data_IF_480224787402
#
_entry.id   IF_480224787402
#
_cell.length_a   1.000
_cell.length_b   1.000
_cell.length_c   1.000
_cell.angle_alpha   90.00
_cell.angle_beta   90.00
_cell.angle_gamma   90.00
#
_symmetry.space_group_name_H-M   'P 1'
#
loop_
_entity.id
_entity.type
_entity.pdbx_description
1 polymer ?
#
# COMPACT_ATOMS: atom_id res chain seq x y z
N UNK A 1 -1.28 1.94 -0.01
CA UNK A 1 -0.51 1.48 -0.20
C UNK A 1 0.49 2.00 0.70
N UNK A 2 1.71 0.98 0.99
CA UNK A 2 2.58 1.60 1.65
C UNK A 2 3.62 1.49 0.75
N UNK A 3 4.75 2.66 0.53
CA UNK A 3 5.61 2.62 -0.08
C UNK A 3 6.71 2.74 0.85
N UNK A 4 8.19 2.44 0.75
CA UNK A 4 9.32 2.08 1.87
C UNK A 4 8.78 1.74 2.99
N UNK A 5 8.77 0.48 3.38
CA UNK A 5 9.29 -0.88 3.98
C UNK A 5 7.78 -0.43 4.90
N UNK A 6 6.70 -0.04 4.78
CA UNK A 6 5.45 0.11 5.31
C UNK A 6 5.09 1.30 5.75
N UNK A 7 5.78 2.07 5.49
CA UNK A 7 5.09 3.80 6.13
C UNK A 7 4.40 4.11 5.06
N UNK A 8 3.41 4.85 5.40
CA UNK A 8 2.44 5.48 4.35
C UNK A 8 2.64 6.50 3.83
N UNK A 9 2.35 6.68 2.62
CA UNK A 9 2.61 7.66 1.78
C UNK A 9 2.15 8.70 2.53
N UNK A 10 3.13 9.96 2.19
CA UNK A 10 2.54 11.24 2.87
C UNK A 10 2.32 11.96 1.94
N UNK A 11 1.38 13.14 2.01
CA UNK A 11 0.29 13.87 1.02
C UNK A 11 1.71 14.69 0.50
N UNK A 12 2.32 15.76 1.30
CA UNK A 12 3.69 16.08 0.40
C UNK A 12 4.42 15.21 -0.27
N UNK A 13 5.11 15.72 -1.68
CA UNK A 13 6.04 15.05 -2.28
C UNK A 13 6.96 15.90 -2.74
N UNK A 14 8.28 15.50 -2.20
CA UNK A 14 9.40 16.32 -3.03
C UNK A 14 10.18 15.59 -4.54
N UNK A 15 9.62 16.28 -5.45
CA UNK A 15 10.10 15.03 -6.51
C UNK A 15 10.76 16.37 -7.69
N UNK A 16 11.74 15.79 -8.14
CA UNK A 16 12.68 16.80 -9.03
C UNK A 16 11.72 17.11 -10.30
N UNK A 17 12.24 18.08 -10.44
CA UNK A 17 11.55 18.64 -12.08
C UNK A 17 11.90 17.75 -13.62
N UNK A 18 11.06 17.29 -14.01
CA UNK A 18 12.20 16.48 -15.52
C UNK A 18 13.22 17.61 -15.74
N UNK A 19 14.47 16.69 -16.39
CA UNK A 19 15.32 17.58 -16.65
C UNK A 19 16.17 16.16 -17.25
N UNK A 20 17.74 16.90 -18.03
CA UNK A 20 18.61 15.61 -18.40
C UNK A 20 18.25 14.80 -18.84
N UNK A 21 17.97 13.99 -19.29
CA UNK A 21 18.36 12.59 -19.95
C UNK A 21 17.12 12.35 -20.10
N UNK A 22 16.17 12.23 -19.07
CA UNK A 22 14.49 12.40 -18.68
C UNK A 22 13.85 13.23 -19.67
N UNK A 23 14.30 14.43 -20.25
CA UNK A 23 13.61 15.04 -20.95
C UNK A 23 13.99 15.45 -22.43
N UNK A 24 13.11 14.99 -22.97
CA UNK A 24 12.65 14.27 -24.28
C UNK A 24 12.72 15.25 -25.11
N UNK A 25 13.66 15.45 -26.38
CA UNK A 25 14.09 16.35 -27.49
C UNK A 25 13.10 15.92 -28.30
N UNK A 26 13.33 16.94 -29.39
CA UNK A 26 12.74 16.80 -30.79
C UNK A 26 14.17 16.94 -31.35
N UNK A 27 13.97 16.67 -33.02
CA UNK A 27 14.65 16.36 -34.05
C UNK A 27 16.17 17.90 -34.15
N UNK A 28 15.29 18.56 -33.48
CA UNK A 28 16.31 20.13 -33.63
C UNK A 28 16.92 20.25 -31.86
N UNK A 29 16.94 19.14 -31.41
CA UNK A 29 17.62 18.79 -29.92
C UNK A 29 16.44 20.02 -28.87
N UNK A 30 15.82 20.74 -29.18
CA UNK A 30 14.66 21.45 -28.46
C UNK A 30 13.95 20.54 -27.40
N UNK A 31 12.74 21.26 -26.45
CA UNK A 31 12.12 20.50 -25.57
C UNK A 31 10.92 19.95 -26.85
N UNK A 32 10.89 18.59 -26.55
CA UNK A 32 9.71 17.78 -27.46
C UNK A 32 8.26 17.94 -26.86
N UNK A 33 7.84 18.29 -25.43
CA UNK A 33 6.97 19.07 -24.92
C UNK A 33 7.36 20.19 -23.85
N UNK A 34 6.65 21.12 -23.86
CA UNK A 34 6.77 22.10 -22.82
C UNK A 34 6.81 21.63 -21.42
N UNK A 35 5.67 21.02 -20.88
CA UNK A 35 5.43 20.56 -19.36
C UNK A 35 5.74 19.30 -19.02
N UNK A 36 6.98 18.26 -19.93
CA UNK A 36 6.81 17.17 -20.11
C UNK A 36 6.82 16.54 -18.14
N UNK A 37 5.90 15.59 -17.68
CA UNK A 37 6.12 15.24 -16.18
C UNK A 37 6.84 14.41 -15.63
N UNK A 38 7.69 14.17 -14.77
CA UNK A 38 8.79 13.55 -14.08
C UNK A 38 8.32 11.91 -13.94
N UNK A 39 9.30 11.16 -14.90
CA UNK A 39 8.72 9.58 -14.25
C UNK A 39 8.62 9.27 -12.82
N UNK A 40 9.25 9.97 -12.00
CA UNK A 40 9.14 9.36 -10.50
C UNK A 40 7.83 10.15 -10.15
N UNK A 41 7.03 10.52 -10.32
CA UNK A 41 5.63 11.38 -10.44
C UNK A 41 5.00 10.36 -10.34
N UNK A 42 4.97 9.59 -11.63
CA UNK A 42 3.24 8.84 -12.23
C UNK A 42 4.05 7.73 -11.73
N UNK A 43 5.17 7.50 -11.10
CA UNK A 43 5.96 6.01 -10.38
C UNK A 43 5.11 5.90 -9.48
N UNK A 44 4.94 7.13 -8.71
CA UNK A 44 4.89 6.96 -6.94
C UNK A 44 3.17 7.16 -7.37
N UNK A 45 2.35 7.62 -8.26
CA UNK A 45 1.04 7.47 -8.37
C UNK A 45 0.46 6.08 -8.75
N UNK A 46 1.44 5.77 -9.43
CA UNK A 46 0.33 4.59 -10.59
C UNK A 46 0.65 2.98 -9.32
N UNK A 47 2.01 3.38 -8.82
CA UNK A 47 2.27 2.35 -7.51
C UNK A 47 1.04 2.41 -6.57
N UNK A 48 0.65 3.81 -5.90
CA UNK A 48 0.09 4.02 -4.62
C UNK A 48 -1.46 3.30 -5.40
N UNK A 49 -1.84 3.99 -6.47
CA UNK A 49 -3.35 3.85 -7.29
C UNK A 49 -3.50 2.45 -7.63
N UNK A 50 -2.87 1.58 -8.26
CA UNK A 50 -3.05 0.57 -8.91
C UNK A 50 -2.40 -0.57 -8.45
N UNK A 51 -2.98 -1.77 -9.22
CA UNK A 51 -2.05 -3.09 -8.94
C UNK A 51 -1.05 -3.50 -10.42
N UNK A 52 -0.47 -4.32 -10.33
CA UNK A 52 0.35 -5.08 -11.84
C UNK A 52 -1.00 -5.52 -12.39
N UNK A 53 -1.58 -5.27 -13.97
CA UNK A 53 -2.40 -5.77 -14.83
C UNK A 53 -3.90 -4.49 -15.06
N UNK A 54 -3.99 -3.65 -14.24
CA UNK A 54 -4.78 -2.95 -14.27
C UNK A 54 -4.79 -1.86 -15.36
N UNK A 55 -5.72 -1.43 -15.97
CA UNK A 55 -5.57 -0.01 -17.08
C UNK A 55 -5.64 1.22 -16.31
N UNK A 56 -4.66 1.89 -17.14
CA UNK A 56 -5.02 3.48 -16.87
C UNK A 56 -4.93 4.42 -18.06
N UNK A 57 -5.94 5.12 -17.33
CA UNK A 57 -6.56 5.83 -18.51
C UNK A 57 -5.92 7.25 -18.47
N UNK A 58 -5.73 8.10 -19.14
CA UNK A 58 -4.55 9.60 -19.49
C UNK A 58 -5.10 10.26 -20.21
N UNK A 59 -6.28 11.17 -20.47
CA UNK A 59 -6.40 12.33 -21.20
C UNK A 59 -6.45 12.56 -22.01
N UNK A 60 -4.47 13.06 -21.43
CA UNK A 60 -3.71 14.38 -21.73
C UNK A 60 -2.12 13.71 -21.49
N UNK A 61 -2.31 12.96 -22.39
CA UNK A 61 -1.11 11.91 -22.70
C UNK A 61 -0.24 13.00 -23.30
N UNK A 62 0.11 13.90 -23.70
CA UNK A 62 1.83 14.34 -24.32
C UNK A 62 2.49 13.63 -24.49
N UNK A 63 3.69 13.46 -24.40
CA UNK A 63 4.73 12.95 -25.03
C UNK A 63 4.57 11.01 -24.09
N UNK A 64 3.81 10.74 -23.20
CA UNK A 64 3.74 9.66 -23.11
C UNK A 64 4.30 9.15 -21.86
N UNK A 65 4.58 9.86 -20.93
CA UNK A 65 5.21 9.70 -19.45
C UNK A 65 4.29 8.80 -18.67
N UNK A 66 3.04 8.50 -18.46
CA UNK A 66 2.51 7.80 -17.71
C UNK A 66 2.36 6.52 -18.35
N UNK A 67 2.31 5.99 -20.27
CA UNK A 67 2.11 5.25 -20.31
C UNK A 67 3.34 4.68 -20.48
N UNK A 68 4.59 5.00 -20.49
CA UNK A 68 5.75 4.52 -20.38
C UNK A 68 5.98 4.10 -19.20
N UNK A 69 5.69 4.87 -17.63
CA UNK A 69 5.87 3.99 -16.38
C UNK A 69 4.83 3.34 -15.99
N UNK A 70 3.49 3.37 -17.12
CA UNK A 70 2.64 2.32 -17.12
C UNK A 70 3.08 0.97 -17.22
N UNK A 71 3.28 0.63 -18.56
CA UNK A 71 4.55 -0.66 -19.33
C UNK A 71 5.45 -0.91 -18.27
N UNK A 72 6.16 0.09 -17.87
CA UNK A 72 7.59 -0.41 -17.02
C UNK A 72 7.10 -1.26 -15.47
N UNK A 73 5.94 -0.63 -14.90
CA UNK A 73 5.54 -1.72 -13.78
C UNK A 73 4.12 -2.46 -14.04
N UNK A 74 4.25 -2.73 -15.30
CA UNK A 74 3.44 -3.68 -16.09
C UNK A 74 2.03 -3.81 -15.35
N UNK A 75 1.84 -2.35 -16.29
CA UNK A 75 -0.17 -1.87 -16.05
C UNK A 75 -0.18 -1.85 -17.42
N UNK A 76 -1.53 -1.93 -18.17
CA UNK A 76 -1.84 -1.35 -19.67
C UNK A 76 -2.13 0.09 -19.44
N UNK A 77 -2.78 0.62 -20.39
CA UNK A 77 -2.83 1.88 -20.48
C UNK A 77 -3.75 2.44 -21.66
N UNK A 78 -4.61 3.52 -21.61
CA UNK A 78 -4.89 4.20 -22.83
C UNK A 78 -4.96 5.84 -23.09
N UNK A 79 -4.26 5.90 -23.81
CA UNK A 79 -3.15 7.15 -23.94
C UNK A 79 -4.31 7.67 -25.11
N UNK A 80 -4.75 9.49 -24.66
CA UNK A 80 -5.45 10.39 -25.77
C UNK A 80 -4.36 11.36 -25.52
N UNK A 81 -4.41 11.72 -27.28
CA UNK A 81 -3.66 12.88 -27.63
C UNK A 81 -3.63 13.40 -28.65
N UNK A 82 -4.35 14.87 -28.53
CA UNK A 82 -4.81 15.24 -29.98
C UNK A 82 -3.53 15.73 -31.32
N UNK A 83 -2.91 16.24 -30.64
CA UNK A 83 -1.36 16.13 -31.71
C UNK A 83 -0.33 15.05 -31.81
N UNK A 84 -0.08 15.34 -33.58
CA UNK A 84 0.31 13.90 -33.86
C UNK A 84 1.88 13.69 -33.00
N UNK A 85 2.46 14.99 -33.23
CA UNK A 85 3.64 15.02 -32.64
C UNK A 85 3.97 14.74 -31.73
N UNK A 86 3.22 14.93 -30.83
CA UNK A 86 3.28 13.89 -29.38
C UNK A 86 3.23 12.66 -29.18
N UNK A 87 2.00 12.14 -29.94
CA UNK A 87 1.83 10.59 -30.26
C UNK A 87 2.59 9.95 -30.90
N UNK A 88 3.73 10.64 -31.99
CA UNK A 88 4.82 10.10 -32.62
C UNK A 88 6.06 9.48 -31.54
N UNK A 89 6.09 10.91 -30.40
CA UNK A 89 7.18 11.02 -29.44
C UNK A 89 7.17 10.06 -28.65
N UNK A 90 5.55 9.82 -27.70
CA UNK A 90 4.88 8.61 -26.86
C UNK A 90 5.14 7.37 -27.22
N UNK A 91 5.04 6.71 -28.82
CA UNK A 91 4.61 5.57 -28.78
C UNK A 91 6.17 5.39 -29.08
N UNK A 92 6.96 6.19 -29.59
CA UNK A 92 8.90 5.52 -30.00
C UNK A 92 9.52 5.75 -28.47
N UNK A 93 8.88 6.46 -27.65
CA UNK A 93 9.23 6.43 -26.37
C UNK A 93 8.62 4.68 -25.50
N UNK A 94 7.71 4.65 -25.84
CA UNK A 94 6.76 3.40 -24.79
C UNK A 94 7.90 2.37 -25.59
N UNK A 95 8.07 1.95 -27.18
CA UNK A 95 8.52 0.95 -27.77
C UNK A 95 9.87 0.81 -27.15
N UNK A 96 10.91 1.42 -26.79
CA UNK A 96 11.53 1.63 -25.80
C UNK A 96 11.67 1.24 -24.37
N UNK A 97 10.62 0.83 -23.44
CA UNK A 97 10.30 0.44 -22.37
C UNK A 97 10.70 -0.67 -22.20
N UNK A 98 11.07 -1.07 -21.56
CA UNK A 98 10.84 -3.04 -20.85
C UNK A 98 10.43 -2.80 -19.89
N UNK A 99 9.09 -3.88 -19.60
CA UNK A 99 8.48 -4.27 -18.38
C UNK A 99 9.53 -5.06 -17.38
N UNK A 100 8.91 -4.23 -16.13
CA UNK A 100 10.09 -5.24 -14.92
C UNK A 100 9.68 -6.51 -15.19
N UNK A 101 10.37 -7.33 -14.81
CA UNK A 101 10.04 -8.68 -14.09
C UNK A 101 8.80 -9.15 -12.93
N UNK A 102 8.41 -10.06 -13.45
CA UNK A 102 7.26 -10.22 -12.13
C UNK A 102 7.35 -10.11 -11.05
N UNK A 103 8.51 -10.77 -10.79
CA UNK A 103 9.25 -10.77 -9.19
C UNK A 103 9.30 -9.11 -8.67
N UNK A 104 9.65 -8.56 -9.44
CA UNK A 104 10.26 -7.51 -9.30
C UNK A 104 8.55 -6.34 -9.10
N UNK A 105 7.82 -6.84 -9.57
CA UNK A 105 6.22 -6.09 -9.65
C UNK A 105 5.41 -6.65 -8.21
N UNK A 106 5.90 -7.95 -7.82
CA UNK A 106 5.41 -8.58 -6.51
C UNK A 106 4.37 -7.34 -5.70
N UNK A 107 3.57 -7.70 -5.41
CA UNK A 107 3.22 -6.62 -4.06
C UNK A 107 2.27 -7.18 -3.12
N UNK A 108 3.62 -6.83 -2.16
CA UNK A 108 3.26 -7.64 -0.46
C UNK A 108 2.73 -7.24 -0.58
N UNK A 109 0.93 -7.98 -0.33
CA UNK A 109 0.07 -8.65 0.64
C UNK A 109 -0.20 -7.43 1.65
N UNK A 110 -1.07 -6.60 1.22
CA UNK A 110 -1.99 -5.99 2.27
C UNK A 110 -2.32 -6.81 3.98
N UNK A 111 -1.45 -6.35 4.49
CA UNK A 111 -2.29 -7.22 6.28
C UNK A 111 -4.20 -6.77 6.58
N UNK A 112 -4.14 -5.81 5.63
CA UNK A 112 -5.51 -5.32 5.69
C UNK A 112 -6.51 -6.03 4.85
N UNK A 113 -5.63 -6.93 3.94
CA UNK A 113 -6.83 -7.76 2.69
C UNK A 113 -7.11 -9.30 3.30
N UNK A 114 -6.00 -9.64 4.44
CA UNK A 114 -6.43 -11.15 5.70
C UNK A 114 -7.73 -10.87 6.16
N UNK A 115 -8.36 -11.54 5.62
CA UNK A 115 -9.66 -11.61 6.96
C UNK A 115 -9.55 -11.54 8.17
N UNK A 116 -9.87 -10.96 8.86
CA UNK A 116 -9.70 -10.45 10.76
C UNK A 116 -10.45 -11.69 11.15
N UNK A 117 -9.81 -12.36 12.17
CA UNK A 117 -10.73 -13.34 12.49
C UNK A 117 -10.75 -12.70 14.24
N UNK A 118 -12.46 -12.37 14.51
CA UNK A 118 -12.69 -11.64 15.75
C UNK A 118 -12.11 -12.89 16.38
N UNK A 119 -11.69 -12.29 18.22
CA UNK A 119 -11.07 -13.62 18.93
C UNK A 119 -12.24 -14.41 19.68
N UNK A 120 -13.51 -14.07 19.52
CA UNK A 120 -14.81 -14.90 19.80
C UNK A 120 -14.67 -16.35 19.02
N UNK A 121 -13.91 -16.23 17.59
CA UNK A 121 -13.91 -17.73 17.05
C UNK A 121 -12.51 -18.28 17.34
N UNK A 122 -12.11 -17.78 18.56
CA UNK A 122 -10.97 -18.72 18.70
C UNK A 122 -11.48 -19.33 20.06
N UNK A 123 -12.42 -19.13 20.74
CA UNK A 123 -13.42 -19.58 21.85
C UNK A 123 -14.53 -20.40 21.40
N UNK A 124 -15.24 -20.01 20.35
CA UNK A 124 -16.75 -21.16 19.67
C UNK A 124 -15.32 -22.10 18.89
N UNK A 125 -14.38 -22.20 18.10
CA UNK A 125 -13.76 -23.04 17.83
C UNK A 125 -13.05 -24.16 19.01
N UNK A 126 -13.47 -23.99 20.37
CA UNK A 126 -13.01 -24.41 21.30
C UNK A 126 -11.16 -24.62 21.78
N UNK A 127 -10.65 -23.55 21.05
CA UNK A 127 -9.30 -23.66 21.44
C UNK A 127 -8.68 -22.54 22.48
N UNK A 128 -9.67 -21.98 23.02
CA UNK A 128 -9.68 -20.93 24.11
C UNK A 128 -10.86 -21.55 25.14
N UNK A 129 -11.40 -21.82 25.93
CA UNK A 129 -12.65 -21.98 27.15
C UNK A 129 -12.55 -21.47 27.89
N UNK A 130 -14.02 -20.84 27.69
CA UNK A 130 -14.17 -19.90 29.01
C UNK A 130 -13.22 -20.02 30.35
N UNK A 131 -12.96 -19.52 30.94
CA UNK A 131 -12.73 -19.26 32.23
C UNK A 131 -11.76 -19.74 32.25
N UNK A 132 -10.53 -20.03 30.97
CA UNK A 132 -8.78 -19.78 31.20
C UNK A 132 -8.35 -18.64 31.45
N UNK A 133 -7.24 -19.09 31.86
CA UNK A 133 -6.64 -17.33 32.68
C UNK A 133 -5.42 -17.34 31.35
N UNK A 134 -5.55 -15.60 30.81
CA UNK A 134 -4.50 -15.20 29.85
C UNK A 134 -3.59 -14.49 30.84
N UNK A 135 -2.32 -14.49 30.01
CA UNK A 135 -1.12 -13.90 30.71
C UNK A 135 -0.64 -13.00 29.84
N UNK A 136 -0.59 -11.53 30.49
CA UNK A 136 0.25 -10.55 29.44
C UNK A 136 2.01 -11.03 30.15
N UNK A 137 3.12 -10.63 28.69
CA UNK A 137 4.14 -10.77 28.81
C UNK A 137 5.11 -10.14 30.02
N UNK A 138 5.58 -11.45 29.96
CA UNK A 138 6.45 -11.62 31.89
C UNK A 138 5.17 -11.25 33.24
N UNK A 139 3.96 -11.88 32.95
CA UNK A 139 2.97 -12.25 33.72
C UNK A 139 2.28 -11.15 34.85
N UNK A 140 2.66 -10.00 34.35
CA UNK A 140 2.10 -8.83 35.01
C UNK A 140 0.93 -8.51 35.16
N UNK A 141 0.06 -9.12 34.15
CA UNK A 141 -1.27 -9.11 34.26
C UNK A 141 -1.94 -10.43 33.51
N UNK A 142 -3.27 -10.72 34.68
CA UNK A 142 -4.14 -11.39 33.42
C UNK A 142 -5.55 -11.47 33.43
N UNK A 143 -6.32 -11.85 33.09
CA UNK A 143 -7.29 -11.67 32.28
C UNK A 143 -8.52 -13.67 32.29
N UNK A 144 -9.35 -13.60 32.63
CA UNK A 144 -9.84 -14.99 32.03
C UNK A 144 -10.31 -14.31 31.08
N UNK A 145 -10.74 -15.56 29.71
CA UNK A 145 -11.68 -15.29 28.51
C UNK A 145 -13.04 -15.75 29.29
N UNK A 146 -14.54 -15.06 28.56
CA UNK A 146 -15.57 -15.16 28.97
C UNK A 146 -16.29 -15.72 27.82
N UNK A 147 -17.26 -16.50 27.93
CA UNK A 147 -17.86 -17.45 27.07
C UNK A 147 -18.48 -16.33 25.56
N UNK A 148 -18.51 -15.30 25.76
CA UNK A 148 -18.43 -14.37 24.48
C UNK A 148 -17.56 -13.43 23.95
N UNK A 149 -16.55 -14.15 24.03
CA UNK A 149 -15.19 -14.11 23.67
C UNK A 149 -14.88 -12.56 23.51
N UNK A 150 -14.93 -12.02 25.04
CA UNK A 150 -14.16 -10.85 25.34
C UNK A 150 -13.42 -11.61 26.86
N UNK A 151 -13.06 -10.58 27.45
CA UNK A 151 -11.81 -10.88 28.44
C UNK A 151 -12.57 -10.00 29.42
N UNK A 152 -12.04 -10.54 30.75
CA UNK A 152 -11.80 -9.90 31.94
C UNK A 152 -11.00 -9.86 33.09
N UNK A 153 -10.52 -9.03 33.24
CA UNK A 153 -9.62 -8.65 34.29
C UNK A 153 -9.49 -7.68 35.14
N UNK A 154 -9.30 -7.67 36.33
CA UNK A 154 -9.30 -6.31 37.37
C UNK A 154 -10.45 -5.31 37.10
N UNK A 155 -11.48 -6.07 37.00
CA UNK A 155 -13.10 -5.65 37.09
C UNK A 155 -13.22 -5.00 35.41
N UNK A 156 -12.04 -4.99 34.77
CA UNK A 156 -12.39 -4.64 33.55
C UNK A 156 -12.75 -5.16 32.61
N UNK A 157 -13.99 -4.81 32.00
CA UNK A 157 -14.27 -6.09 30.57
C UNK A 157 -14.45 -5.29 29.31
N UNK A 158 -14.21 -6.04 28.53
CA UNK A 158 -14.16 -5.83 26.71
C UNK A 158 -13.41 -6.66 26.30
N UNK A 159 -12.90 -5.96 24.87
CA UNK A 159 -12.05 -6.94 23.95
C UNK A 159 -11.04 -7.25 24.07
N UNK A 160 -9.64 -8.40 23.90
CA UNK A 160 -8.77 -8.48 24.11
C UNK A 160 -7.78 -7.15 23.79
N UNK A 161 -8.06 -6.42 23.07
CA UNK A 161 -6.94 -4.66 22.62
C UNK A 161 -7.68 -4.02 24.12
N UNK A 162 -9.06 -3.77 24.13
CA UNK A 162 -9.56 -2.95 25.70
C UNK A 162 -9.28 -3.47 26.72
N UNK A 163 -8.79 -4.82 27.30
CA UNK A 163 -8.69 -5.24 28.62
C UNK A 163 -7.49 -5.25 28.56
N UNK A 164 -6.53 -5.59 27.51
CA UNK A 164 -4.62 -5.16 27.52
C UNK A 164 -4.28 -3.66 27.69
N UNK A 165 -4.99 -2.67 26.85
CA UNK A 165 -4.77 -1.28 27.12
C UNK A 165 -4.86 -0.74 28.66
N UNK A 166 -6.34 -1.33 29.05
CA UNK A 166 -6.68 -0.64 30.82
C UNK A 166 -5.84 -1.23 31.52
N UNK A 167 -5.41 -2.54 31.45
CA UNK A 167 -4.49 -3.16 32.29
C UNK A 167 -2.74 -2.48 32.44
N UNK A 168 -2.41 -2.02 31.19
CA UNK A 168 -1.27 -1.67 31.29
C UNK A 168 -1.44 -0.06 31.03
N UNK A 169 -2.31 0.56 31.19
CA UNK A 169 -2.89 2.27 31.49
C UNK A 169 -1.86 2.59 30.26
N UNK A 170 -2.43 1.99 29.15
CA UNK A 170 -1.96 2.52 27.78
C UNK A 170 -2.77 3.18 27.16
N UNK A 171 -2.90 3.93 26.13
CA UNK A 171 -4.25 4.77 25.17
C UNK A 171 -4.61 3.20 24.31
N UNK A 172 -3.69 2.50 23.80
CA UNK A 172 -4.38 0.86 22.84
C UNK A 172 -3.24 0.53 23.07
N UNK A 173 -3.61 -0.85 22.85
CA UNK A 173 -2.83 -2.42 22.90
C UNK A 173 -3.08 -3.06 21.85
N UNK A 174 -2.08 -3.68 21.57
CA UNK A 174 -2.49 -4.65 20.65
C UNK A 174 -2.40 -5.98 21.06
N UNK A 175 -4.02 -6.98 21.67
CA UNK A 175 -4.53 -8.24 22.46
C UNK A 175 -3.22 -8.80 21.77
N UNK A 176 -3.98 -9.78 20.52
CA UNK A 176 -3.15 -10.42 19.82
C UNK A 176 -1.48 -10.95 20.23
N UNK A 177 -0.94 -9.90 20.54
CA UNK A 177 0.59 -9.88 20.63
C UNK A 177 0.74 -9.85 22.21
N UNK A 178 0.00 -9.41 23.26
CA UNK A 178 -0.29 -9.11 24.58
C UNK A 178 -0.24 -10.23 25.23
N UNK A 179 -1.35 -11.12 25.28
CA UNK A 179 -2.17 -11.90 26.26
C UNK A 179 -1.48 -13.04 25.15
N UNK A 180 -0.93 -13.89 26.36
CA UNK A 180 -0.54 -15.43 26.21
C UNK A 180 -1.07 -16.65 27.15
N UNK A 181 -1.35 -17.88 27.07
CA UNK A 181 -2.19 -19.19 27.66
C UNK A 181 -1.01 -19.68 28.03
#
# INVERSE_FOLDING_TARGET
>A
KALNDGIQMRSDWVIPLCTGHERLKDENGDKAHPTQKPEALLHRVIVATTNPGDVILDPFFGTGTTGAVAKMLGRDFIGIEREEAYRKTAQARIDRIRRFDASALEITGSKRSEPRVPFGQVVERGMLRPGEELFSLGNRHKAKVRADGTLIGNDVKGSIHQVGAALEGAPSCNGWTYWHF
#
